data_IF_265581586124
#
_entry.id   IF_265581586124
#
_cell.length_a   1.000
_cell.length_b   1.000
_cell.length_c   1.000
_cell.angle_alpha   90.00
_cell.angle_beta   90.00
_cell.angle_gamma   90.00
#
_symmetry.space_group_name_H-M   'P 1'
#
loop_
_entity.id
_entity.type
_entity.pdbx_description
1 polymer ?
#
# COMPACT_ATOMS: atom_id res chain seq x y z
N UNK A 1 19.85 30.80 2.71
CA UNK A 1 20.02 29.98 1.42
C UNK A 1 18.95 28.79 0.89
N UNK A 2 18.38 28.63 0.27
CA UNK A 2 17.43 27.58 -0.09
C UNK A 2 17.94 26.01 -0.38
N UNK A 3 17.32 25.13 0.29
CA UNK A 3 17.92 23.49 -0.15
C UNK A 3 17.93 22.98 -1.93
N UNK A 4 17.12 24.62 -2.54
CA UNK A 4 16.89 24.10 -4.12
C UNK A 4 18.32 24.88 -4.57
N UNK A 5 19.47 25.75 -4.08
CA UNK A 5 20.64 26.17 -4.72
C UNK A 5 21.56 25.67 -4.07
N UNK A 6 21.43 25.06 -3.07
CA UNK A 6 22.60 23.87 -2.68
C UNK A 6 22.74 22.74 -3.81
N UNK A 7 21.27 21.93 -4.10
CA UNK A 7 21.07 20.79 -4.98
C UNK A 7 21.51 21.50 -6.82
N UNK A 8 21.68 22.62 -6.85
CA UNK A 8 21.78 23.23 -8.48
C UNK A 8 22.57 23.40 -8.41
N UNK A 9 23.94 23.52 -7.28
CA UNK A 9 25.14 23.67 -7.48
C UNK A 9 26.05 22.33 -7.62
N UNK A 10 25.13 20.86 -6.93
CA UNK A 10 25.96 19.94 -7.13
C UNK A 10 25.52 19.45 -8.21
N UNK A 11 24.76 19.88 -9.19
CA UNK A 11 24.54 19.02 -10.25
C UNK A 11 25.51 20.13 -11.64
N UNK A 12 25.74 21.15 -11.29
CA UNK A 12 26.98 21.71 -12.21
C UNK A 12 28.37 21.08 -11.89
N UNK A 13 28.62 20.54 -11.24
CA UNK A 13 30.28 20.52 -10.51
C UNK A 13 30.45 19.12 -11.19
N UNK A 14 29.22 18.33 -11.79
CA UNK A 14 29.65 16.55 -12.49
C UNK A 14 29.78 16.87 -14.25
N UNK A 15 30.39 18.08 -14.28
CA UNK A 15 30.80 18.10 -16.08
C UNK A 15 31.69 18.28 -16.24
N UNK A 16 32.38 16.94 -17.01
CA UNK A 16 33.18 16.59 -18.33
C UNK A 16 33.17 15.29 -18.33
N UNK A 17 33.90 14.91 -19.46
CA UNK A 17 33.11 14.89 -20.37
C UNK A 17 32.59 12.87 -20.72
N UNK A 18 31.61 12.51 -21.19
CA UNK A 18 30.70 12.14 -21.09
C UNK A 18 29.31 11.99 -20.99
N UNK A 19 28.71 12.73 -21.90
CA UNK A 19 27.20 12.94 -22.22
C UNK A 19 26.40 11.29 -22.14
N UNK A 20 26.13 11.07 -20.68
CA UNK A 20 25.06 10.05 -20.94
C UNK A 20 24.79 9.46 -21.99
N UNK A 21 24.86 8.27 -22.15
CA UNK A 21 23.91 7.96 -23.94
C UNK A 21 22.25 7.78 -23.44
N UNK A 22 21.85 8.27 -22.06
CA UNK A 22 20.39 8.30 -21.81
C UNK A 22 20.37 10.22 -21.81
N UNK A 23 21.07 11.14 -21.43
CA UNK A 23 21.15 12.80 -22.33
C UNK A 23 20.87 12.83 -23.41
N UNK A 24 21.51 11.67 -24.46
CA UNK A 24 21.62 11.43 -25.90
C UNK A 24 20.08 11.74 -26.40
N UNK A 25 18.98 10.82 -25.44
CA UNK A 25 17.76 10.39 -25.94
C UNK A 25 16.96 11.71 -26.55
N UNK A 26 15.98 11.63 -27.23
CA UNK A 26 15.18 12.98 -27.48
C UNK A 26 14.08 13.23 -26.30
N UNK A 27 13.30 14.30 -26.07
CA UNK A 27 12.56 13.89 -24.86
C UNK A 27 11.46 13.21 -24.75
N UNK A 28 10.88 12.98 -25.76
CA UNK A 28 9.83 12.05 -26.28
C UNK A 28 10.63 10.68 -25.66
N UNK A 29 11.55 10.46 -25.96
CA UNK A 29 11.95 9.04 -24.94
C UNK A 29 12.30 8.86 -23.80
N UNK A 30 13.05 10.14 -23.25
CA UNK A 30 12.88 10.69 -22.06
C UNK A 30 11.97 10.68 -21.40
N UNK A 31 10.64 11.20 -21.83
CA UNK A 31 9.62 11.16 -21.53
C UNK A 31 9.12 9.85 -21.25
N UNK A 32 9.15 9.15 -22.33
CA UNK A 32 8.31 7.55 -21.78
C UNK A 32 9.04 6.82 -20.81
N UNK A 33 10.33 6.79 -20.42
CA UNK A 33 11.26 6.16 -19.44
C UNK A 33 10.78 6.90 -18.18
N UNK A 34 10.52 8.19 -18.31
CA UNK A 34 10.19 9.05 -16.66
C UNK A 34 8.47 8.50 -16.81
N UNK A 35 7.74 8.20 -17.70
CA UNK A 35 6.34 7.37 -17.38
C UNK A 35 6.17 6.11 -17.23
N UNK A 36 7.39 5.31 -17.56
CA UNK A 36 7.34 3.95 -16.85
C UNK A 36 7.43 3.77 -15.88
N UNK A 37 8.23 4.67 -14.75
CA UNK A 37 8.78 4.80 -13.11
C UNK A 37 7.20 4.72 -12.47
N UNK A 38 7.09 3.70 -11.96
CA UNK A 38 6.27 3.73 -11.43
C UNK A 38 5.93 4.54 -9.84
N UNK A 39 7.39 4.37 -9.31
CA UNK A 39 7.97 4.78 -7.84
C UNK A 39 7.96 6.60 -8.10
N UNK A 40 7.40 7.45 -6.98
CA UNK A 40 7.39 8.80 -7.26
C UNK A 40 9.08 8.99 -6.57
N UNK A 41 9.79 8.66 -5.83
CA UNK A 41 11.23 8.71 -5.63
C UNK A 41 11.93 8.28 -6.77
N UNK A 42 11.55 7.29 -7.51
CA UNK A 42 12.73 7.37 -8.58
C UNK A 42 12.66 8.33 -9.98
N UNK A 43 11.26 8.81 -9.86
CA UNK A 43 11.17 10.07 -11.01
C UNK A 43 11.83 11.23 -10.18
N UNK A 44 11.94 11.60 -9.17
CA UNK A 44 12.55 12.81 -8.24
C UNK A 44 13.94 12.28 -8.49
N UNK A 45 14.29 11.22 -8.06
CA UNK A 45 15.91 11.15 -8.04
C UNK A 45 15.95 11.09 -9.00
N UNK A 46 15.83 10.82 -10.51
CA UNK A 46 16.17 10.83 -11.82
C UNK A 46 16.14 12.66 -12.32
N UNK A 47 14.82 13.37 -11.79
CA UNK A 47 15.22 14.91 -12.08
C UNK A 47 15.74 15.59 -11.32
N UNK A 48 16.47 15.02 -10.16
CA UNK A 48 17.71 15.50 -9.26
C UNK A 48 19.07 15.62 -9.83
N UNK A 49 19.15 14.64 -11.13
CA UNK A 49 20.25 14.08 -11.33
C UNK A 49 20.86 15.51 -12.46
N UNK A 50 19.97 16.08 -13.56
CA UNK A 50 20.29 17.51 -14.10
C UNK A 50 19.41 18.16 -14.58
N UNK A 51 19.61 19.36 -15.11
CA UNK A 51 18.45 20.22 -15.40
C UNK A 51 17.80 19.60 -16.54
N UNK A 52 17.97 19.15 -17.62
CA UNK A 52 17.45 18.25 -18.72
C UNK A 52 16.15 17.07 -18.55
N UNK A 53 16.87 16.10 -17.30
CA UNK A 53 15.75 15.50 -16.61
C UNK A 53 15.05 15.84 -15.85
N UNK A 54 15.33 17.06 -14.92
CA UNK A 54 14.67 17.96 -14.18
C UNK A 54 13.39 18.37 -15.15
N UNK A 55 13.44 18.93 -16.29
CA UNK A 55 12.58 20.01 -17.01
C UNK A 55 11.84 18.21 -17.68
N UNK A 56 11.87 17.61 -18.18
CA UNK A 56 11.09 16.39 -18.39
C UNK A 56 10.83 15.78 -17.54
N UNK A 57 11.16 14.99 -16.08
CA UNK A 57 10.59 14.62 -14.84
C UNK A 57 9.54 15.45 -14.38
N UNK A 58 9.31 16.99 -14.77
CA UNK A 58 8.32 17.84 -13.49
C UNK A 58 7.18 17.77 -14.68
N UNK A 59 7.08 17.13 -15.87
CA UNK A 59 6.08 17.45 -16.29
C UNK A 59 4.23 16.93 -16.02
N UNK A 60 3.39 17.99 -15.84
CA UNK A 60 2.43 17.48 -15.17
C UNK A 60 1.81 16.78 -15.54
N UNK A 61 1.44 15.90 -16.32
CA UNK A 61 1.04 14.41 -16.83
C UNK A 61 1.61 13.20 -16.28
N UNK A 62 2.72 13.51 -16.04
CA UNK A 62 3.73 12.14 -15.29
C UNK A 62 2.79 12.22 -14.21
N UNK A 63 3.14 13.21 -13.04
CA UNK A 63 2.74 13.03 -11.60
C UNK A 63 1.35 12.93 -10.97
N UNK A 64 0.62 13.87 -12.49
CA UNK A 64 -0.92 13.60 -12.23
C UNK A 64 -1.22 11.82 -12.69
N UNK A 65 -0.68 11.43 -13.84
CA UNK A 65 -0.51 9.81 -13.85
C UNK A 65 -0.28 9.09 -12.70
N UNK A 66 0.91 9.06 -12.30
CA UNK A 66 1.51 8.96 -11.09
C UNK A 66 0.51 9.06 -9.87
N UNK A 67 -0.26 10.04 -9.63
CA UNK A 67 -0.95 10.31 -8.57
C UNK A 67 -1.67 9.41 -8.36
N UNK A 68 -2.37 9.09 -9.65
CA UNK A 68 -3.50 8.00 -9.96
C UNK A 68 -3.14 6.76 -9.63
N UNK A 69 -1.77 6.61 -10.09
CA UNK A 69 -1.78 4.62 -10.06
C UNK A 69 -1.40 4.50 -8.68
N UNK A 70 -0.49 5.80 -7.88
CA UNK A 70 -0.34 5.82 -6.72
C UNK A 70 -0.72 5.64 -5.48
N UNK A 71 -2.05 6.21 -5.81
CA UNK A 71 -3.27 6.21 -4.55
C UNK A 71 -4.30 5.52 -4.85
N UNK A 72 -4.09 4.37 -6.07
CA UNK A 72 -4.94 3.30 -6.60
C UNK A 72 -5.61 2.46 -5.59
N UNK A 73 -7.17 2.53 -5.49
CA UNK A 73 -7.39 1.96 -4.09
C UNK A 73 -7.31 2.27 -2.67
N UNK A 74 -6.63 2.84 -2.40
CA UNK A 74 -6.31 4.21 -1.25
C UNK A 74 -7.51 5.59 -0.87
N UNK A 75 -8.25 5.94 -2.37
CA UNK A 75 -8.38 7.55 -2.38
C UNK A 75 -9.48 7.35 -1.24
N UNK A 76 -10.45 6.65 -0.74
CA UNK A 76 -11.04 6.43 0.07
C UNK A 76 -10.49 6.32 1.63
N UNK A 77 -9.76 5.85 1.76
CA UNK A 77 -8.57 6.10 2.88
C UNK A 77 -7.23 6.84 2.71
N UNK A 78 -7.17 7.86 2.52
CA UNK A 78 -6.71 8.93 2.69
C UNK A 78 -7.19 10.27 3.46
N UNK A 79 -6.94 9.69 5.18
CA UNK A 79 -6.60 10.78 6.32
C UNK A 79 -6.80 12.16 6.02
N UNK A 80 -5.77 12.53 5.32
CA UNK A 80 -5.44 14.28 4.24
C UNK A 80 -5.68 14.02 3.32
N UNK A 81 -6.47 15.03 2.68
CA UNK A 81 -6.30 15.33 1.16
C UNK A 81 -5.62 16.57 1.17
N UNK A 82 -4.49 16.73 -0.02
CA UNK A 82 -3.43 17.95 0.05
C UNK A 82 -4.71 18.90 -0.85
N UNK A 83 -4.23 20.02 -0.51
CA UNK A 83 -4.70 21.24 -1.08
C UNK A 83 -4.17 21.44 -2.21
N UNK A 84 -3.00 21.30 -2.91
CA UNK A 84 -2.10 21.84 -3.91
C UNK A 84 -2.95 21.54 -5.32
N UNK A 85 -3.37 22.23 -6.25
CA UNK A 85 -3.47 22.05 -7.29
C UNK A 85 -2.55 21.06 -8.71
N UNK A 86 -1.11 21.26 -8.39
CA UNK A 86 -0.31 20.93 -8.65
C UNK A 86 0.36 19.40 -8.54
N UNK A 87 -0.01 18.69 -9.32
CA UNK A 87 0.47 16.79 -9.09
C UNK A 87 1.53 16.75 -8.77
N UNK A 88 2.52 16.75 -8.70
CA UNK A 88 3.86 17.08 -7.86
C UNK A 88 3.78 17.38 -6.92
N UNK A 89 3.46 18.63 -6.72
CA UNK A 89 3.51 19.86 -5.42
C UNK A 89 2.19 18.57 -4.30
N UNK A 90 1.13 18.04 -4.86
CA UNK A 90 -0.15 17.27 -4.46
C UNK A 90 0.53 16.15 -3.70
N UNK A 91 1.06 15.20 -4.48
CA UNK A 91 1.58 13.84 -4.22
C UNK A 91 2.71 14.16 -3.09
N UNK A 92 3.79 14.94 -3.48
CA UNK A 92 4.55 15.06 -2.30
C UNK A 92 4.36 15.28 -0.47
N UNK A 93 2.81 16.52 -1.00
CA UNK A 93 2.22 16.75 0.43
C UNK A 93 1.88 15.35 0.78
N UNK A 94 1.23 14.63 -0.01
CA UNK A 94 0.39 13.74 0.54
C UNK A 94 1.78 13.09 1.53
N UNK A 95 2.76 12.38 0.64
CA UNK A 95 4.07 11.35 1.11
C UNK A 95 4.42 12.11 2.38
N UNK A 96 4.79 13.36 2.17
CA UNK A 96 5.21 14.08 3.31
C UNK A 96 4.08 13.79 4.90
N UNK A 97 3.03 13.75 4.12
CA UNK A 97 2.08 13.31 5.87
C UNK A 97 2.19 12.09 6.10
N UNK A 98 1.79 10.92 5.06
CA UNK A 98 2.22 9.59 5.81
C UNK A 98 3.51 9.55 6.03
N UNK A 99 4.48 9.77 5.19
CA UNK A 99 5.65 9.15 5.77
C UNK A 99 5.97 9.82 7.48
N UNK A 100 5.09 10.95 8.05
CA UNK A 100 5.89 11.66 9.31
C UNK A 100 5.72 11.00 10.60
N UNK A 101 4.88 9.52 10.80
CA UNK A 101 4.45 8.91 11.60
C UNK A 101 5.64 8.15 12.64
N UNK A 102 5.75 9.17 13.89
CA UNK A 102 7.07 8.93 14.39
C UNK A 102 6.91 7.83 15.09
N UNK A 103 8.10 6.79 14.47
CA UNK A 103 8.20 5.30 14.67
C UNK A 103 8.56 5.23 16.50
N UNK A 104 8.15 4.99 17.34
CA UNK A 104 8.54 4.33 18.61
C UNK A 104 9.56 3.30 18.39
N UNK A 105 10.52 2.75 17.70
CA UNK A 105 11.42 2.03 17.10
C UNK A 105 12.93 2.12 17.76
N UNK A 106 13.81 1.35 17.97
CA UNK A 106 15.02 1.38 18.65
C UNK A 106 16.03 2.22 17.69
N UNK A 107 16.90 2.98 17.89
CA UNK A 107 17.95 3.89 17.34
C UNK A 107 18.91 2.71 16.36
N UNK A 108 19.20 1.36 17.86
CA UNK A 108 20.35 0.64 17.69
C UNK A 108 20.10 -0.70 18.38
N UNK A 109 20.61 -1.24 17.29
CA UNK A 109 20.64 -2.90 17.88
C UNK A 109 22.10 -3.33 18.01
N UNK A 110 21.87 -4.89 18.54
CA UNK A 110 23.26 -5.46 18.12
C UNK A 110 23.14 -6.73 18.23
N UNK A 111 22.57 -7.20 16.90
CA UNK A 111 22.50 -8.70 17.73
C UNK A 111 23.03 -9.75 17.65
N UNK A 112 24.64 -9.42 16.89
CA UNK A 112 26.03 -10.12 17.19
C UNK A 112 27.56 -9.49 17.79
N UNK A 113 28.06 -9.76 18.14
CA UNK A 113 29.22 -9.54 18.68
C UNK A 113 30.26 -8.33 17.89
N UNK A 114 29.99 -8.96 16.23
CA UNK A 114 30.55 -7.66 15.17
C UNK A 114 29.17 -7.26 14.01
N UNK A 115 28.03 -7.46 14.16
CA UNK A 115 27.06 -6.80 13.72
C UNK A 115 26.15 -6.24 14.61
N UNK A 116 25.93 -4.67 13.45
CA UNK A 116 25.40 -3.45 14.19
C UNK A 116 24.21 -2.96 13.39
N UNK A 117 22.85 -2.90 14.09
CA UNK A 117 21.69 -2.41 13.61
C UNK A 117 21.59 -1.16 13.20
N UNK A 118 21.73 0.20 12.56
CA UNK A 118 21.31 1.10 13.07
C UNK A 118 20.20 1.63 11.91
N UNK A 119 19.18 2.60 12.83
CA UNK A 119 17.95 3.00 12.25
C UNK A 119 18.02 4.11 11.59
N UNK A 120 17.88 3.82 9.90
CA UNK A 120 17.98 5.04 8.74
C UNK A 120 16.74 5.15 9.00
N UNK A 121 16.69 6.40 8.31
CA UNK A 121 14.93 7.35 8.15
C UNK A 121 15.24 6.99 6.67
N UNK A 122 14.68 5.99 6.18
CA UNK A 122 14.33 6.19 4.80
C UNK A 122 12.69 6.84 4.34
N UNK A 123 12.20 7.78 3.33
CA UNK A 123 11.47 8.56 3.39
C UNK A 123 10.68 7.52 2.16
N UNK A 124 11.15 6.86 1.47
CA UNK A 124 10.79 6.10 0.77
C UNK A 124 10.13 4.83 1.33
N UNK A 125 10.96 4.47 2.38
CA UNK A 125 10.17 2.99 2.95
C UNK A 125 9.12 3.47 4.03
N UNK A 126 9.46 4.70 4.20
CA UNK A 126 8.26 5.17 5.13
C UNK A 126 6.98 5.79 4.80
N UNK A 127 6.94 6.23 3.09
CA UNK A 127 5.69 6.41 2.62
C UNK A 127 4.89 5.05 2.67
N UNK A 128 5.80 4.11 1.40
CA UNK A 128 5.40 3.11 1.07
C UNK A 128 4.78 1.80 2.10
N UNK A 129 5.29 2.00 3.68
CA UNK A 129 4.69 1.32 4.51
C UNK A 129 3.90 1.67 5.46
N UNK A 130 3.22 3.05 5.68
CA UNK A 130 2.44 4.12 5.57
C UNK A 130 1.52 3.86 5.09
N UNK A 131 1.43 3.69 3.61
CA UNK A 131 0.31 3.18 2.71
C UNK A 131 -0.50 2.44 2.76
N UNK A 132 0.89 1.42 3.01
CA UNK A 132 0.32 -0.49 3.43
C UNK A 132 -0.30 -0.71 4.56
N UNK A 133 -0.22 0.03 5.44
CA UNK A 133 -1.03 0.22 6.76
C UNK A 133 -2.04 0.46 6.40
N UNK A 134 -1.99 1.57 5.33
CA UNK A 134 -3.86 2.03 5.09
C UNK A 134 -4.37 0.94 4.34
N UNK A 135 -3.37 0.67 3.88
CA UNK A 135 -4.99 -1.12 3.11
C UNK A 135 -4.94 -1.88 3.74
N UNK A 136 -4.68 -1.58 4.97
CA UNK A 136 -5.12 -2.47 6.10
C UNK A 136 -6.11 -1.72 7.40
N UNK A 137 -6.52 -0.98 6.85
CA UNK A 137 -7.27 -0.22 8.26
C UNK A 137 -8.56 -0.72 8.26
N UNK A 138 -9.07 -1.13 7.52
CA UNK A 138 -10.12 -1.72 7.65
C UNK A 138 -10.50 -3.37 8.33
N UNK A 139 -9.02 -3.76 8.01
CA UNK A 139 -9.12 -5.10 8.66
C UNK A 139 -9.19 -5.36 10.62
N UNK A 140 -10.38 -4.89 11.06
CA UNK A 140 -10.66 -4.82 12.13
C UNK A 140 -9.74 -5.94 12.83
N UNK A 141 -8.40 -4.91 13.23
CA UNK A 141 -7.16 -4.70 13.99
C UNK A 141 -7.80 -5.91 15.69
N UNK A 142 -8.70 -6.44 15.64
CA UNK A 142 -9.14 -6.94 16.62
C UNK A 142 -9.78 -8.35 16.33
N UNK A 143 -10.08 -8.69 14.88
CA UNK A 143 -10.05 -10.04 13.93
C UNK A 143 -9.40 -10.83 13.56
N UNK A 144 -8.54 -10.28 12.59
CA UNK A 144 -7.80 -11.18 11.77
C UNK A 144 -6.44 -11.62 11.94
N UNK A 145 -5.85 -12.39 12.26
CA UNK A 145 -4.18 -12.79 12.93
C UNK A 145 -3.48 -12.70 12.09
N UNK A 146 -3.88 -12.65 11.05
CA UNK A 146 -3.12 -12.98 9.72
C UNK A 146 -2.16 -11.28 8.94
N UNK A 147 -2.95 -10.27 8.67
CA UNK A 147 -1.93 -9.02 9.15
C UNK A 147 -1.14 -8.67 10.41
N UNK A 148 -1.11 -9.30 11.52
CA UNK A 148 -0.55 -9.08 12.74
C UNK A 148 0.99 -9.69 12.75
N UNK A 149 1.27 -10.64 11.73
CA UNK A 149 2.54 -11.44 11.84
C UNK A 149 3.53 -10.69 11.01
N UNK A 150 2.67 -9.31 10.58
CA UNK A 150 4.60 -8.21 9.10
C UNK A 150 4.76 -7.40 10.09
N UNK A 151 4.08 -6.66 10.81
CA UNK A 151 4.47 -5.25 10.97
C UNK A 151 5.73 -5.11 11.73
N UNK A 152 6.05 -6.29 12.40
CA UNK A 152 7.55 -6.32 13.25
C UNK A 152 8.31 -6.25 12.13
N UNK A 153 8.13 -7.34 11.15
CA UNK A 153 9.28 -7.47 9.72
C UNK A 153 9.44 -6.29 8.80
N UNK A 154 8.39 -5.51 8.54
CA UNK A 154 8.95 -4.11 8.23
C UNK A 154 9.36 -3.09 8.88
N UNK A 155 9.14 -3.17 10.09
CA UNK A 155 10.98 -2.58 10.89
C UNK A 155 11.61 -2.87 10.59
N UNK A 156 12.30 -3.83 10.35
CA UNK A 156 13.51 -4.38 10.01
C UNK A 156 14.19 -3.61 8.73
N UNK A 157 13.50 -3.18 7.76
CA UNK A 157 13.98 -2.37 6.64
C UNK A 157 14.11 -1.35 7.26
N UNK A 158 14.00 -0.37 8.49
CA UNK A 158 14.54 0.61 8.99
C UNK A 158 15.44 0.85 9.33
N UNK A 159 16.49 0.08 9.26
CA UNK A 159 17.77 -0.72 9.74
C UNK A 159 18.88 -0.93 8.34
N UNK A 160 20.07 -0.38 8.67
CA UNK A 160 20.97 -0.41 7.96
C UNK A 160 22.24 -1.38 8.82
N UNK A 161 22.86 -2.21 8.28
CA UNK A 161 23.60 -3.21 8.78
C UNK A 161 24.98 -2.41 9.18
N UNK A 162 25.51 -2.80 9.96
CA UNK A 162 27.19 -2.30 10.01
C UNK A 162 27.74 -3.67 9.91
N UNK A 163 28.73 -4.37 9.02
CA UNK A 163 29.14 -5.79 9.37
C UNK A 163 28.54 -6.85 9.30
N UNK A 164 27.42 -7.17 8.24
CA UNK A 164 26.39 -8.29 8.23
C UNK A 164 27.61 -9.34 8.29
N UNK A 165 26.76 -10.14 9.78
CA UNK A 165 27.32 -11.47 9.45
C UNK A 165 26.55 -12.90 9.39
N UNK A 166 25.23 -12.42 9.60
CA UNK A 166 23.84 -12.98 9.87
C UNK A 166 23.42 -13.17 8.51
N UNK A 167 23.62 -14.41 7.77
CA UNK A 167 23.33 -15.08 6.18
C UNK A 167 21.63 -15.33 6.43
N UNK A 168 20.87 -13.90 6.43
CA UNK A 168 19.02 -14.66 6.43
C UNK A 168 18.76 -15.77 5.18
N UNK A 169 19.52 -15.62 3.93
CA UNK A 169 19.59 -16.15 2.81
C UNK A 169 20.05 -17.91 2.99
N UNK A 170 20.67 -18.49 4.36
CA UNK A 170 21.64 -19.07 4.41
C UNK A 170 20.63 -20.34 4.49
N UNK A 171 20.27 -21.42 3.66
CA UNK A 171 19.43 -22.28 4.36
C UNK A 171 20.08 -22.86 5.57
N UNK A 172 21.33 -23.05 5.99
CA UNK A 172 21.60 -23.73 7.51
C UNK A 172 21.52 -22.94 8.22
N UNK A 173 21.05 -21.82 8.16
CA UNK A 173 20.89 -20.71 9.30
C UNK A 173 20.71 -21.00 10.55
N UNK A 174 21.32 -20.50 11.24
CA UNK A 174 20.92 -21.00 12.93
C UNK A 174 21.17 -19.71 13.15
N UNK A 175 19.97 -19.19 14.25
CA UNK A 175 19.55 -18.02 14.92
C UNK A 175 20.08 -18.12 16.64
N UNK A 176 21.60 -17.37 16.95
CA UNK A 176 21.69 -17.48 18.94
C UNK A 176 20.60 -17.11 19.43
N UNK A 177 19.99 -18.07 20.63
CA UNK A 177 19.17 -17.36 21.05
C UNK A 177 19.21 -15.40 21.65
N UNK A 178 20.39 -14.88 21.88
CA UNK A 178 20.97 -13.23 21.83
C UNK A 178 20.64 -12.98 20.67
N UNK A 179 20.97 -13.10 19.17
CA UNK A 179 20.46 -12.75 18.10
C UNK A 179 19.18 -12.42 17.97
N UNK A 180 18.33 -13.28 18.63
CA UNK A 180 16.85 -13.68 18.44
C UNK A 180 16.44 -12.99 19.28
N UNK A 181 16.55 -12.80 20.41
CA UNK A 181 16.10 -11.59 21.25
C UNK A 181 16.36 -10.07 20.94
N UNK A 182 17.44 -9.61 20.33
CA UNK A 182 17.93 -8.41 20.08
C UNK A 182 17.20 -8.06 18.80
N UNK A 183 17.20 -9.24 17.75
CA UNK A 183 16.28 -8.76 16.49
C UNK A 183 14.65 -8.83 17.08
N UNK A 184 13.94 -9.15 17.92
CA UNK A 184 12.79 -9.19 18.73
C UNK A 184 12.67 -7.89 19.30
N UNK A 185 13.70 -7.13 19.57
CA UNK A 185 13.35 -5.98 20.20
C UNK A 185 13.39 -4.68 19.47
N UNK A 186 13.90 -5.19 18.07
CA UNK A 186 14.05 -4.24 17.36
C UNK A 186 13.10 -3.11 16.74
N UNK A 187 11.66 -3.67 17.22
CA UNK A 187 10.47 -3.01 17.04
C UNK A 187 9.89 -2.58 18.76
N UNK A 188 8.51 -2.37 18.21
CA UNK A 188 7.40 -2.57 19.45
C UNK A 188 6.53 -3.41 19.07
N UNK A 189 7.64 -5.03 18.98
CA UNK A 189 6.68 -5.82 17.99
C UNK A 189 5.63 -6.44 19.10
N UNK A 190 5.96 -6.47 20.83
CA UNK A 190 5.46 -6.55 21.90
C UNK A 190 4.08 -5.97 21.68
N UNK A 191 4.05 -4.44 21.40
CA UNK A 191 2.88 -3.22 22.01
C UNK A 191 2.23 -2.70 20.69
N UNK A 192 3.01 -3.19 19.18
CA UNK A 192 2.34 -2.92 18.13
C UNK A 192 1.19 -4.77 17.51
N UNK A 193 1.66 -5.22 18.07
CA UNK A 193 1.76 -6.81 17.88
C UNK A 193 -0.14 -7.52 18.25
N UNK A 194 -0.64 -6.76 17.73
CA UNK A 194 -2.42 -7.17 18.04
C UNK A 194 -2.99 -8.40 17.93
N UNK A 195 -1.80 -9.79 17.83
CA UNK A 195 -1.88 -11.02 18.11
C UNK A 195 -2.00 -11.02 19.70
N UNK A 196 -1.19 -10.32 20.48
CA UNK A 196 -1.04 -10.22 21.73
C UNK A 196 -2.26 -10.15 21.97
N UNK A 197 -3.37 -8.85 21.60
CA UNK A 197 -4.35 -8.52 22.64
C UNK A 197 -5.48 -10.01 22.53
N UNK A 198 -5.44 -10.79 21.51
CA UNK A 198 -6.21 -11.95 21.65
C UNK A 198 -5.35 -13.29 21.95
N UNK A 199 -3.67 -13.17 22.25
CA UNK A 199 -2.59 -14.48 22.33
C UNK A 199 -1.72 -13.84 23.14
N UNK A 200 -1.76 -13.33 24.30
CA UNK A 200 -0.83 -12.33 25.18
C UNK A 200 0.17 -12.51 25.82
N UNK A 201 0.52 -14.26 25.57
CA UNK A 201 1.61 -14.73 25.62
C UNK A 201 2.38 -15.19 24.55
N UNK A 202 1.99 -14.42 23.33
CA UNK A 202 2.92 -14.63 22.40
C UNK A 202 4.40 -13.89 22.31
N UNK A 203 5.19 -14.28 22.17
CA UNK A 203 6.71 -14.32 21.95
C UNK A 203 7.45 -13.92 21.06
N UNK A 204 7.42 -12.63 20.52
CA UNK A 204 7.98 -11.71 19.13
C UNK A 204 9.49 -12.80 18.65
N UNK A 205 10.14 -13.47 19.77
CA UNK A 205 11.03 -14.46 19.71
C UNK A 205 10.66 -15.45 18.30
N UNK A 206 9.10 -15.93 18.56
CA UNK A 206 8.75 -17.01 17.55
C UNK A 206 8.80 -16.39 16.35
N UNK A 207 8.61 -15.04 16.02
CA UNK A 207 8.88 -14.75 14.88
C UNK A 207 9.94 -14.69 13.91
N UNK A 208 11.29 -14.59 14.87
CA UNK A 208 12.61 -14.08 14.52
C UNK A 208 12.97 -16.03 13.84
N UNK A 209 12.30 -16.91 15.42
CA UNK A 209 13.11 -18.46 14.86
C UNK A 209 12.40 -19.08 14.08
N UNK A 210 11.56 -18.28 13.23
CA UNK A 210 10.53 -19.07 11.88
C UNK A 210 11.67 -18.16 10.76
N UNK A 211 12.51 -17.79 10.83
CA UNK A 211 13.45 -16.97 9.61
C UNK A 211 14.37 -18.06 9.38
N UNK A 212 15.15 -19.22 10.75
CA UNK A 212 15.83 -19.73 10.89
C UNK A 212 15.05 -21.17 10.29
N UNK A 213 13.88 -21.43 10.90
CA UNK A 213 13.51 -22.83 10.06
C UNK A 213 12.50 -23.22 8.94
N UNK A 214 12.28 -22.03 7.85
CA UNK A 214 11.77 -21.30 6.86
C UNK A 214 13.00 -22.90 5.49
N UNK A 215 12.07 -23.97 5.55
CA UNK A 215 13.00 -24.32 4.24
C UNK A 215 12.98 -24.26 3.11
N UNK A 216 12.25 -23.40 2.30
CA UNK A 216 11.71 -23.29 1.32
C UNK A 216 11.98 -21.34 0.80
N UNK A 217 12.69 -21.01 1.84
CA UNK A 217 12.51 -19.30 1.85
C UNK A 217 11.94 -18.59 2.35
N UNK A 218 12.19 -18.15 3.37
CA UNK A 218 11.34 -17.58 4.27
C UNK A 218 10.80 -16.32 4.36
N UNK A 219 11.28 -15.98 3.01
CA UNK A 219 10.65 -14.77 2.25
C UNK A 219 8.92 -14.85 1.73
N UNK A 220 8.72 -15.89 1.65
CA UNK A 220 7.62 -16.63 1.36
C UNK A 220 6.28 -17.20 2.15
N UNK A 221 6.96 -17.61 3.73
CA UNK A 221 6.88 -18.29 4.65
C UNK A 221 6.30 -16.23 4.96
N UNK A 222 7.22 -15.75 5.48
CA UNK A 222 6.72 -14.33 6.22
C UNK A 222 5.95 -13.34 5.45
N UNK A 223 6.27 -13.28 4.08
CA UNK A 223 5.56 -12.59 2.74
C UNK A 223 4.73 -13.06 1.89
N UNK A 224 3.68 -14.16 2.47
CA UNK A 224 3.13 -14.66 1.26
C UNK A 224 1.90 -14.11 0.11
N UNK A 225 2.34 -14.25 -1.01
CA UNK A 225 1.81 -13.18 -2.14
C UNK A 225 0.14 -13.46 -2.31
N UNK A 226 -0.06 -14.58 -1.73
CA UNK A 226 -1.57 -15.02 -1.70
C UNK A 226 -2.86 -14.20 -1.07
N UNK A 227 -3.47 -14.45 -1.33
CA UNK A 227 -5.16 -13.68 -1.01
C UNK A 227 -5.69 -13.90 0.58
N UNK A 228 -4.88 -14.40 0.94
CA UNK A 228 -5.05 -14.62 2.87
C UNK A 228 -4.17 -13.88 3.85
N UNK A 229 -3.06 -13.60 2.96
CA UNK A 229 -1.77 -12.40 4.26
C UNK A 229 -1.18 -13.44 5.47
N UNK A 230 -1.56 -14.54 5.63
CA UNK A 230 -1.41 -16.20 6.27
C UNK A 230 -1.81 -16.70 5.91
N UNK A 231 -1.66 -17.33 5.33
CA UNK A 231 -2.60 -19.01 6.12
C UNK A 231 -1.06 -19.45 6.69
N UNK A 232 -1.08 -19.68 7.88
CA UNK A 232 -0.05 -20.75 8.85
C UNK A 232 0.08 -21.89 7.55
N UNK A 233 1.26 -22.39 7.31
CA UNK A 233 1.61 -23.61 6.27
C UNK A 233 0.75 -24.63 6.88
N UNK A 234 0.26 -24.74 8.21
CA UNK A 234 -0.52 -25.33 9.06
C UNK A 234 -2.03 -25.65 8.19
N UNK A 235 -2.37 -24.38 7.97
CA UNK A 235 -3.70 -24.36 7.42
C UNK A 235 -4.44 -23.64 6.42
N UNK A 236 -4.02 -24.19 4.89
CA UNK A 236 -4.63 -23.86 3.67
C UNK A 236 -3.47 -23.45 2.38
N UNK A 237 -3.78 -24.66 1.48
CA UNK A 237 -2.37 -24.17 0.11
C UNK A 237 -2.92 -22.43 -0.45
N UNK A 238 -2.33 -21.70 -1.07
CA UNK A 238 -2.32 -21.00 -1.76
C UNK A 238 -2.23 -20.68 -3.20
N UNK A 239 -2.75 -21.97 -3.95
CA UNK A 239 -3.03 -21.67 -5.60
C UNK A 239 -4.14 -22.81 -5.67
N UNK A 240 -5.45 -22.22 -6.70
CA UNK A 240 -6.18 -22.52 -7.20
C UNK A 240 -7.80 -22.61 -7.03
N UNK A 241 -7.89 -22.52 -5.92
CA UNK A 241 -9.33 -22.62 -5.39
C UNK A 241 -9.76 -21.21 -4.15
N UNK A 242 -10.96 -20.77 -4.52
CA UNK A 242 -10.72 -19.42 -4.55
C UNK A 242 -11.05 -19.35 -2.74
N UNK A 243 -11.61 -17.61 -2.41
CA UNK A 243 -11.83 -17.37 -1.12
C UNK A 243 -13.06 -18.51 -0.66
N UNK A 244 -12.71 -19.18 1.03
CA UNK A 244 -13.86 -20.18 0.72
C UNK A 244 -15.13 -19.39 1.26
N UNK A 245 -14.70 -18.58 1.75
CA UNK A 245 -15.59 -17.28 1.92
C UNK A 245 -15.63 -15.80 2.35
N UNK A 246 -16.15 -14.82 1.94
CA UNK A 246 -15.74 -13.64 2.18
C UNK A 246 -15.46 -12.93 3.29
N UNK A 247 -14.58 -11.80 3.61
CA UNK A 247 -14.33 -11.75 5.04
C UNK A 247 -14.20 -10.38 4.79
N UNK A 248 -13.96 -9.30 3.78
CA UNK A 248 -14.02 -7.86 3.30
C UNK A 248 -15.27 -6.94 4.02
N UNK A 249 -16.35 -8.18 3.62
CA UNK A 249 -18.07 -7.64 3.74
C UNK A 249 -18.05 -5.88 3.16
N UNK A 250 -18.65 -5.26 3.78
CA UNK A 250 -18.81 -4.32 3.66
C UNK A 250 -18.06 -3.00 3.22
N UNK A 251 -16.54 -3.40 3.91
CA UNK A 251 -15.40 -2.61 3.65
C UNK A 251 -15.14 -3.38 1.86
N UNK A 252 -15.33 -4.59 1.89
CA UNK A 252 -14.87 -4.70 0.31
C UNK A 252 -15.64 -3.99 -0.61
N UNK A 253 -17.13 -4.05 -0.41
CA UNK A 253 -18.12 -3.21 -1.31
C UNK A 253 -17.25 -1.92 -1.21
N UNK A 254 -17.02 -1.17 0.05
CA UNK A 254 -16.87 0.61 -0.53
C UNK A 254 -15.23 0.24 -1.40
N UNK A 255 -14.38 -0.47 -0.80
CA UNK A 255 -13.34 -0.95 -1.79
C UNK A 255 -13.70 -0.89 -3.46
N UNK A 256 -14.76 -1.53 -3.35
CA UNK A 256 -14.93 -2.09 -5.37
C UNK A 256 -15.35 -0.61 -5.68
N UNK A 257 -16.59 -0.16 -5.15
CA UNK A 257 -17.20 1.27 -5.27
C UNK A 257 -16.08 2.41 -5.57
N UNK A 258 -15.20 2.37 -4.69
CA UNK A 258 -14.30 3.18 -4.66
C UNK A 258 -13.34 3.17 -5.79
N UNK A 259 -13.04 1.81 -6.50
CA UNK A 259 -12.41 1.97 -7.74
C UNK A 259 -13.70 1.95 -8.74
N UNK A 260 -14.29 1.76 -8.94
CA UNK A 260 -15.50 2.48 -10.24
C UNK A 260 -15.66 3.84 -10.01
N UNK A 261 -15.90 4.72 -8.86
CA UNK A 261 -15.69 5.75 -9.03
C UNK A 261 -14.82 6.73 -9.39
N UNK A 262 -13.30 6.12 -8.96
CA UNK A 262 -12.10 6.65 -9.33
C UNK A 262 -12.07 6.34 -11.13
N UNK A 263 -12.22 4.94 -11.79
CA UNK A 263 -12.33 5.10 -12.89
C UNK A 263 -13.44 6.08 -13.69
N UNK A 264 -14.28 6.30 -13.01
CA UNK A 264 -15.09 7.72 -13.34
C UNK A 264 -14.51 8.49 -14.07
N UNK A 265 -13.93 9.12 -12.53
CA UNK A 265 -13.83 10.49 -12.23
C UNK A 265 -12.28 10.47 -13.39
N UNK A 266 -11.45 9.42 -13.60
CA UNK A 266 -10.20 9.62 -13.94
C UNK A 266 -9.90 10.39 -15.23
N UNK A 267 -10.61 9.74 -16.23
CA UNK A 267 -10.61 10.96 -17.35
C UNK A 267 -11.02 12.44 -17.58
N UNK A 268 -11.88 12.66 -16.78
CA UNK A 268 -11.70 14.29 -16.15
C UNK A 268 -11.12 15.02 -15.31
N UNK A 269 -9.96 14.16 -14.90
CA UNK A 269 -9.20 14.65 -13.69
C UNK A 269 -7.71 14.90 -14.90
N UNK A 270 -7.83 13.94 -15.96
CA UNK A 270 -6.49 14.20 -17.19
C UNK A 270 -6.89 15.08 -18.00
N UNK A 271 -7.76 15.10 -18.39
CA UNK A 271 -8.47 16.22 -19.26
C UNK A 271 -8.30 17.49 -18.74
N UNK A 272 -8.12 17.63 -17.54
CA UNK A 272 -8.23 18.82 -16.39
C UNK A 272 -9.22 20.06 -15.91
N UNK A 273 -9.79 19.05 -16.41
CA UNK A 273 -11.43 19.59 -15.92
C UNK A 273 -11.47 19.39 -14.33
N UNK A 274 -11.34 18.70 -13.95
CA UNK A 274 -11.17 18.01 -11.94
C UNK A 274 -9.73 18.09 -11.25
N UNK A 275 -9.36 18.85 -10.52
CA UNK A 275 -8.19 18.80 -9.30
C UNK A 275 -8.11 16.93 -9.10
N UNK A 276 -6.77 16.57 -8.57
CA UNK A 276 -7.11 15.63 -7.76
C UNK A 276 -7.37 15.89 -6.57
N UNK A 277 -7.35 16.91 -5.98
CA UNK A 277 -7.99 16.77 -4.67
C UNK A 277 -9.49 16.72 -4.50
N UNK A 278 -9.93 17.50 -5.72
CA UNK A 278 -11.36 17.16 -5.83
C UNK A 278 -12.17 15.64 -6.04
N UNK A 279 -11.26 14.91 -7.03
CA UNK A 279 -11.41 13.49 -6.90
C UNK A 279 -11.25 12.81 -5.68
N UNK A 280 -10.34 12.82 -5.13
CA UNK A 280 -10.03 12.76 -3.84
C UNK A 280 -11.14 12.91 -2.41
N UNK A 281 -11.42 14.03 -2.71
CA UNK A 281 -12.47 14.51 -1.87
C UNK A 281 -14.37 13.57 -2.38
N UNK A 282 -14.10 13.66 -3.20
CA UNK A 282 -15.75 13.13 -4.18
C UNK A 282 -15.79 11.65 -3.57
N UNK A 283 -14.90 10.89 -3.99
CA UNK A 283 -14.30 9.65 -3.82
C UNK A 283 -15.02 9.32 -2.46
N UNK A 284 -14.17 9.88 -1.49
CA UNK A 284 -13.92 9.63 -0.08
C UNK A 284 -15.30 10.48 0.18
N UNK A 285 -16.30 11.42 0.03
CA UNK A 285 -17.65 11.49 0.31
C UNK A 285 -18.48 10.08 0.28
N UNK A 286 -18.34 10.13 -0.93
CA UNK A 286 -19.02 9.13 -2.01
C UNK A 286 -19.05 7.82 -1.01
N UNK A 287 -18.35 7.28 -0.90
CA UNK A 287 -17.96 6.13 -0.22
C UNK A 287 -17.86 6.14 1.02
N UNK A 288 -17.78 7.23 2.01
CA UNK A 288 -18.35 7.25 3.54
C UNK A 288 -20.03 7.34 3.67
N UNK A 289 -20.00 8.14 2.52
CA UNK A 289 -22.10 7.91 2.48
C UNK A 289 -22.34 6.42 2.28
N UNK A 290 -21.73 5.80 1.41
CA UNK A 290 -22.25 4.70 0.92
C UNK A 290 -22.40 3.52 2.52
N UNK A 291 -20.96 3.78 3.32
CA UNK A 291 -20.86 3.01 3.95
C UNK A 291 -21.40 3.02 5.27
N UNK A 292 -21.84 3.84 5.31
CA UNK A 292 -23.00 4.77 6.73
C UNK A 292 -24.45 3.85 5.97
N UNK A 293 -24.51 4.37 4.58
CA UNK A 293 -26.37 3.91 4.58
C UNK A 293 -26.29 2.27 4.41
N UNK A 294 -25.31 1.82 3.85
CA UNK A 294 -25.12 -0.12 3.97
C UNK A 294 -25.10 -0.50 5.26
N UNK A 295 -24.54 0.19 5.46
CA UNK A 295 -24.18 -0.66 7.24
C UNK A 295 -26.11 -0.53 8.07
N UNK A 296 -26.58 0.57 7.64
CA UNK A 296 -28.11 0.72 8.33
C UNK A 296 -28.82 -0.19 7.52
N UNK A 297 -28.90 -1.39 6.42
CA UNK A 297 -29.42 -2.21 5.63
C UNK A 297 -29.19 -3.17 5.57
N UNK A 298 -27.57 -3.58 6.36
CA UNK A 298 -26.90 -4.80 6.67
C UNK A 298 -28.07 -5.64 7.45
N UNK A 299 -28.57 -5.35 8.82
CA UNK A 299 -29.44 -6.39 9.33
C UNK A 299 -30.27 -6.98 8.57
N UNK A 300 -31.34 -6.08 7.66
CA UNK A 300 -32.49 -6.74 6.71
C UNK A 300 -31.67 -7.57 5.34
N UNK A 301 -30.44 -6.99 5.23
CA UNK A 301 -29.71 -7.75 3.81
C UNK A 301 -29.62 -9.42 4.76
N UNK A 302 -28.93 -9.57 6.05
CA UNK A 302 -28.66 -10.32 6.49
C UNK A 302 -29.73 -11.72 7.10
N UNK A 303 -30.82 -10.71 7.47
CA UNK A 303 -32.43 -11.46 7.70
C UNK A 303 -32.62 -12.30 6.47
N UNK A 304 -32.69 -11.58 5.45
CA UNK A 304 -32.96 -12.35 3.84
C UNK A 304 -32.11 -13.13 3.64
N UNK A 305 -30.74 -13.03 3.34
CA UNK A 305 -29.69 -13.85 3.11
C UNK A 305 -28.16 -14.13 4.02
N UNK A 306 -28.97 -15.21 5.25
CA UNK A 306 -28.15 -15.08 6.23
C UNK A 306 -26.87 -15.67 5.80
N UNK A 307 -26.61 -16.19 5.46
CA UNK A 307 -25.38 -17.13 4.67
C UNK A 307 -24.51 -16.56 3.43
N UNK A 308 -25.19 -15.64 2.86
CA UNK A 308 -24.52 -15.14 1.84
C UNK A 308 -23.60 -14.39 1.98
N UNK A 309 -22.53 -13.90 0.86
CA UNK A 309 -21.55 -12.72 0.67
C UNK A 309 -22.39 -11.33 0.21
N UNK A 310 -21.32 -10.48 0.86
CA UNK A 310 -22.04 -9.13 0.69
C UNK A 310 -22.43 -8.55 -0.95
N UNK A 311 -21.51 -9.40 -1.48
CA UNK A 311 -20.73 -9.52 -3.33
C UNK A 311 -22.43 -9.94 -3.42
N UNK A 312 -23.11 -10.59 -3.01
CA UNK A 312 -24.64 -11.13 -3.60
C UNK A 312 -26.00 -9.78 -3.32
N UNK A 313 -25.35 -8.95 -2.45
CA UNK A 313 -25.74 -7.83 -2.13
C UNK A 313 -26.20 -6.66 -3.52
N UNK A 314 -24.50 -6.93 -3.66
CA UNK A 314 -24.33 -6.27 -5.14
C UNK A 314 -25.41 -6.50 -6.27
N UNK A 315 -24.87 -7.94 -6.54
CA UNK A 315 -25.67 -8.21 -7.57
C UNK A 315 -27.28 -8.03 -7.49
N UNK A 316 -27.88 -7.86 -6.23
CA UNK A 316 -29.24 -8.15 -5.59
C UNK A 316 -29.59 -5.93 -6.21
N UNK A 317 -28.64 -5.29 -5.44
CA UNK A 317 -28.91 -4.16 -5.93
C UNK A 317 -28.96 -3.56 -7.26
N UNK A 318 -28.09 -3.65 -8.18
CA UNK A 318 -27.94 -3.68 -9.37
C UNK A 318 -29.19 -4.28 -10.52
N UNK A 319 -29.71 -5.52 -10.60
CA UNK A 319 -30.62 -6.30 -10.95
C UNK A 319 -32.13 -5.66 -10.21
N UNK A 320 -32.04 -5.64 -9.01
CA UNK A 320 -33.30 -5.79 -8.17
C UNK A 320 -33.81 -4.66 -7.63
N UNK A 321 -32.51 -3.49 -7.55
CA UNK A 321 -32.75 -2.35 -6.94
C UNK A 321 -33.32 -2.97 -5.21
N UNK A 322 -32.51 -4.08 -4.47
CA UNK A 322 -32.52 -3.99 -3.47
C UNK A 322 -31.09 -4.67 -2.51
N UNK A 323 -31.58 -3.75 -1.59
CA UNK A 323 -31.52 -2.77 -0.88
C UNK A 323 -31.80 -1.83 -1.55
N UNK A 324 -32.37 -0.64 -0.92
CA UNK A 324 -32.50 0.58 -2.48
C UNK A 324 -31.38 1.65 -1.37
N UNK A 325 -30.76 2.00 -2.49
CA UNK A 325 -29.58 3.26 -1.79
C UNK A 325 -30.12 4.30 -2.86
N UNK A 326 -31.14 4.05 -2.67
CA UNK A 326 -31.60 5.74 -3.18
C UNK A 326 -31.30 7.22 -2.20
N UNK A 327 -31.21 6.75 -1.16
CA UNK A 327 -30.30 8.31 -0.08
C UNK A 327 -28.84 8.30 -0.17
N UNK A 328 -28.11 7.25 -1.16
CA UNK A 328 -26.99 7.89 -1.60
C UNK A 328 -26.96 8.86 -2.90
N UNK A 329 -27.93 8.52 -4.05
CA UNK A 329 -28.17 9.32 -5.07
C UNK A 329 -27.77 10.73 -4.81
N UNK A 330 -28.33 11.29 -4.19
CA UNK A 330 -27.41 12.69 -3.72
C UNK A 330 -25.70 13.26 -3.71
N UNK A 331 -25.03 11.70 -3.19
CA UNK A 331 -24.04 12.08 -3.35
C UNK A 331 -23.08 11.59 -4.70
N UNK A 332 -24.12 11.16 -5.46
CA UNK A 332 -23.68 10.84 -6.94
C UNK A 332 -24.61 11.66 -7.74
N UNK A 333 -25.64 12.36 -7.49
CA UNK A 333 -26.21 13.04 -8.96
C UNK A 333 -25.46 14.19 -9.28
N UNK A 334 -24.09 14.97 -8.38
CA UNK A 334 -23.22 15.56 -8.92
C UNK A 334 -22.40 15.29 -9.81
N UNK A 335 -22.10 13.75 -10.03
CA UNK A 335 -21.15 12.83 -10.95
C UNK A 335 -21.74 12.57 -12.40
N UNK A 336 -22.96 12.72 -12.41
CA UNK A 336 -23.52 12.23 -13.54
C UNK A 336 -24.26 10.27 -13.29
N UNK A 337 -24.15 9.94 -12.59
CA UNK A 337 -24.35 8.69 -12.00
C UNK A 337 -25.63 8.06 -10.97
N UNK A 338 -26.01 7.20 -11.63
CA UNK A 338 -26.84 6.30 -10.88
C UNK A 338 -26.44 5.61 -9.77
N UNK A 339 -26.92 5.28 -8.59
CA UNK A 339 -26.38 4.29 -7.67
C UNK A 339 -26.39 3.15 -8.18
N UNK A 340 -27.61 2.89 -9.06
CA UNK A 340 -27.71 1.60 -9.60
C UNK A 340 -26.42 1.17 -10.84
N UNK A 341 -26.61 2.46 -11.79
CA UNK A 341 -24.55 1.64 -12.64
C UNK A 341 -23.81 1.71 -12.09
N UNK A 342 -23.51 2.62 -10.78
CA UNK A 342 -21.94 2.03 -10.09
C UNK A 342 -22.16 0.28 -9.60
N UNK A 343 -23.21 0.05 -9.04
CA UNK A 343 -23.41 -1.33 -8.62
C UNK A 343 -23.72 -2.36 -10.06
N UNK A 344 -24.04 -2.06 -11.12
CA UNK A 344 -24.14 -2.64 -12.53
C UNK A 344 -22.21 -2.85 -12.95
N UNK A 345 -21.35 -1.83 -12.61
CA UNK A 345 -20.00 -1.44 -12.87
C UNK A 345 -19.25 -2.35 -11.88
N UNK A 346 -19.58 -2.49 -10.85
CA UNK A 346 -19.17 -3.37 -9.30
C UNK A 346 -19.13 -4.88 -9.65
N UNK A 347 -20.41 -5.04 -10.72
CA UNK A 347 -20.71 -6.70 -11.18
C UNK A 347 -19.51 -7.06 -11.48
N UNK A 348 -19.51 -6.11 -12.57
CA UNK A 348 -18.49 -6.19 -13.96
C UNK A 348 -16.91 -6.25 -13.28
N UNK A 349 -16.67 -5.42 -11.95
CA UNK A 349 -15.71 -5.90 -11.36
C UNK A 349 -14.99 -7.17 -10.48
N UNK A 350 -16.71 -7.52 -10.53
CA UNK A 350 -16.70 -9.22 -9.55
C UNK A 350 -16.74 -10.17 -10.32
N UNK A 351 -17.30 -9.93 -11.60
CA UNK A 351 -16.95 -11.24 -12.45
C UNK A 351 -15.36 -11.34 -12.94
N UNK A 352 -14.54 -10.14 -13.01
CA UNK A 352 -13.39 -9.99 -12.80
C UNK A 352 -12.52 -10.96 -12.01
N UNK A 353 -12.38 -10.63 -10.89
CA UNK A 353 -12.55 -10.86 -9.26
C UNK A 353 -12.68 -12.19 -8.54
N UNK A 354 -13.73 -12.38 -8.71
CA UNK A 354 -15.05 -13.06 -7.95
C UNK A 354 -15.50 -13.24 -6.87
N UNK A 355 -14.43 -12.45 -6.33
CA UNK A 355 -14.46 -11.92 -4.67
C UNK A 355 -14.47 -10.44 -4.06
N UNK A 356 -15.09 -10.09 -3.54
CA UNK A 356 -15.03 -8.63 -3.37
C UNK A 356 -13.30 -8.69 -2.54
N UNK A 357 -13.15 -9.74 -1.69
CA UNK A 357 -11.83 -9.92 -0.73
C UNK A 357 -10.68 -9.82 -2.25
N UNK A 358 -10.82 -10.22 -3.14
CA UNK A 358 -9.88 -10.63 -4.43
C UNK A 358 -9.45 -9.11 -4.89
N UNK A 359 -10.52 -8.34 -4.77
CA UNK A 359 -10.60 -6.47 -5.22
C UNK A 359 -9.85 -6.12 -4.11
N UNK A 360 -10.17 -6.16 -2.76
CA UNK A 360 -9.07 -5.58 -1.39
C UNK A 360 -7.71 -5.98 -1.92
N UNK A 361 -7.71 -7.17 -2.30
CA UNK A 361 -6.08 -7.67 -2.03
C UNK A 361 -5.02 -7.85 -3.13
N UNK A 362 -5.37 -7.35 -4.10
CA UNK A 362 -5.45 -6.45 -5.35
C UNK A 362 -3.66 -5.20 -4.74
N UNK A 363 -4.60 -4.49 -4.12
CA UNK A 363 -3.99 -3.25 -3.26
C UNK A 363 -2.78 -3.71 -2.43
N UNK A 364 -3.13 -4.46 -1.76
CA UNK A 364 -2.04 -4.99 -1.01
C UNK A 364 -1.33 -5.54 -1.07
N UNK A 365 -1.41 -6.39 -2.26
CA UNK A 365 -0.27 -7.00 -3.27
C UNK A 365 0.65 -5.93 -3.80
N UNK A 366 0.11 -5.16 -4.36
CA UNK A 366 0.84 -3.93 -5.00
C UNK A 366 1.86 -3.56 -3.77
N UNK A 367 1.07 -3.40 -2.78
CA UNK A 367 1.89 -2.50 -1.41
C UNK A 367 2.86 -3.29 -1.33
N UNK A 368 2.95 -4.90 -0.56
CA UNK A 368 3.49 -5.30 -0.31
C UNK A 368 4.86 -5.83 -1.91
N UNK A 369 4.25 -5.84 -2.87
CA UNK A 369 5.53 -6.09 -3.86
C UNK A 369 6.15 -4.81 -3.93
N UNK A 370 5.71 -3.64 -3.41
CA UNK A 370 6.30 -2.53 -3.26
C UNK A 370 7.68 -2.40 -2.01
N UNK A 371 7.07 -2.78 -1.13
CA UNK A 371 8.10 -2.76 0.34
C UNK A 371 9.02 -3.53 0.13
N UNK A 372 8.82 -4.55 -0.38
CA UNK A 372 9.39 -6.20 -0.32
C UNK A 372 11.29 -6.02 -0.72
N UNK A 373 11.27 -5.11 -1.72
CA UNK A 373 12.69 -4.63 -2.77
C UNK A 373 13.44 -3.60 -1.82
N UNK A 374 12.65 -3.08 -0.53
CA UNK A 374 13.43 -2.51 0.43
C UNK A 374 13.67 -3.27 1.97
N UNK A 375 12.79 -4.42 1.91
CA UNK A 375 12.95 -5.28 3.11
C UNK A 375 14.43 -6.04 2.67
N UNK A 376 14.18 -6.22 1.56
CA UNK A 376 15.08 -7.70 1.10
C UNK A 376 17.09 -6.64 0.75
N UNK A 377 17.18 -5.06 0.53
CA UNK A 377 18.32 -4.67 0.68
C UNK A 377 18.50 -4.96 1.71
N UNK A 378 18.18 -5.20 2.77
CA UNK A 378 18.82 -5.25 4.47
C UNK A 378 18.75 -6.39 4.69
N UNK A 379 18.04 -7.71 4.81
CA UNK A 379 17.47 -8.91 5.38
C UNK A 379 18.52 -9.60 3.95
N UNK A 380 17.89 -9.42 2.80
CA UNK A 380 18.64 -10.35 1.84
C UNK A 380 19.99 -10.65 1.04
N UNK A 381 20.79 -9.98 1.92
CA UNK A 381 22.55 -9.87 1.96
C UNK A 381 23.40 -10.86 3.09
#
# INVERSE_FOLDING_TARGET
>A
MSCQEEVLRRAEDASEPGVSELLSLPDLALYEICAALSCPFDLLNLGCTCRRLHEVSSSRSLWLSLSLKWCSQLWHWLDFIPSEEEPKAWLLQLLRNDGNVRRKTMLKCQPDVDETWERVEDPRFACQAAMLRRAYTDMDIRVSPLVLHRRWLYDMALYRRRKPKVRFCDPELSLSDLCVSALASLGRASEGDLRRHKQPHIDPRYYIKRIDVSRHGWTDDLFPSGPRGSICPMLTCPSMDGYSEETSGVYGLVACVSRVLVAHLKPSCLEGKTSLSALARTVRRACAALERRFAGELPRVRERWRSHPVAHAIVSMAEHGWPDLSAWQEDLDGLGLSWREVMAACIKLLARYRWLDAVVDETRRAWRGALMPQVLKVVGR
#
